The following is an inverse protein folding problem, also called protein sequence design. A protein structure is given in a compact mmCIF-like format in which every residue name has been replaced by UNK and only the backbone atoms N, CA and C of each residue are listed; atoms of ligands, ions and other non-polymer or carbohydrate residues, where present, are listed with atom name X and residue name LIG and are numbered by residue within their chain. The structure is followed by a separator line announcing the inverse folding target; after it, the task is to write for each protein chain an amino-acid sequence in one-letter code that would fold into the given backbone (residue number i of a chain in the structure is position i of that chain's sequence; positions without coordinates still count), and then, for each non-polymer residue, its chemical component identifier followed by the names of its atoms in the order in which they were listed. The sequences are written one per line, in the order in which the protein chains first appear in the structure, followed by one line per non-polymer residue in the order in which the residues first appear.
data_IF_470203120846
#
_entry.id   IF_470203120846
#
_cell.length_a   1.000
_cell.length_b   1.000
_cell.length_c   1.000
_cell.angle_alpha   90.00
_cell.angle_beta   90.00
_cell.angle_gamma   90.00
#
_symmetry.space_group_name_H-M   'P 1'
#
loop_
_entity.id
_entity.type
_entity.pdbx_description
1 polymer ?
#
# COMPACT_ATOMS: atom_id res chain seq x y z
N UNK A 1 7.18 5.71 21.58
CA UNK A 1 7.20 6.95 20.39
C UNK A 1 7.73 7.89 20.83
N UNK A 2 7.75 8.80 22.37
CA UNK A 2 8.31 9.43 22.87
C UNK A 2 9.77 9.62 22.50
N UNK A 3 10.99 8.20 22.48
CA UNK A 3 12.18 8.22 22.59
C UNK A 3 11.96 8.65 20.90
N UNK A 4 11.24 7.78 20.20
CA UNK A 4 11.87 8.47 19.02
C UNK A 4 11.47 9.59 18.30
N UNK A 5 10.83 10.33 18.92
CA UNK A 5 10.46 12.03 18.93
C UNK A 5 11.81 12.30 19.49
N UNK A 6 12.15 12.27 20.29
CA UNK A 6 13.14 13.09 21.10
C UNK A 6 12.73 13.90 22.48
N UNK A 7 11.67 13.35 22.83
CA UNK A 7 10.49 14.17 23.51
C UNK A 7 10.14 13.58 24.71
N UNK A 8 9.48 13.67 26.02
CA UNK A 8 8.50 12.93 26.88
C UNK A 8 6.97 12.53 26.21
N UNK A 9 6.51 12.04 27.14
CA UNK A 9 4.82 11.44 26.63
C UNK A 9 4.50 12.35 26.24
N UNK A 10 4.17 13.79 26.83
CA UNK A 10 3.20 14.55 26.46
C UNK A 10 3.63 15.46 25.64
N UNK A 11 5.05 15.77 25.03
CA UNK A 11 5.14 15.69 24.31
C UNK A 11 5.42 15.14 22.26
N UNK A 12 5.43 13.51 22.39
CA UNK A 12 5.62 13.39 21.80
C UNK A 12 3.26 13.31 21.31
N UNK A 13 2.34 12.87 22.05
CA UNK A 13 1.26 13.67 22.05
C UNK A 13 1.16 14.35 21.41
N UNK A 14 1.59 15.96 21.54
CA UNK A 14 1.92 17.23 21.11
C UNK A 14 1.49 16.60 19.85
N UNK A 15 3.20 16.43 19.30
CA UNK A 15 3.85 16.98 18.31
C UNK A 15 3.17 15.62 17.28
N UNK A 16 2.25 14.65 17.78
CA UNK A 16 1.47 13.68 17.07
C UNK A 16 0.15 14.36 16.87
N UNK A 17 -0.12 14.87 17.30
CA UNK A 17 -1.45 15.71 17.09
C UNK A 17 -1.06 17.44 16.36
N UNK A 18 0.10 17.53 16.49
CA UNK A 18 -0.18 18.90 15.66
C UNK A 18 0.22 18.33 13.91
N UNK A 19 0.90 16.98 13.78
CA UNK A 19 1.23 16.80 12.75
C UNK A 19 -0.38 16.53 11.82
N UNK A 20 -0.93 15.92 12.96
CA UNK A 20 -2.59 15.33 12.45
C UNK A 20 -3.33 16.77 11.57
N UNK A 21 -3.33 17.77 12.90
CA UNK A 21 -3.82 19.13 11.82
C UNK A 21 -2.97 19.43 11.14
N UNK A 22 -2.27 19.18 11.01
CA UNK A 22 -1.26 19.72 10.05
C UNK A 22 -1.95 19.24 8.33
N UNK A 23 -1.99 17.58 8.40
CA UNK A 23 -2.52 16.50 7.62
C UNK A 23 -4.13 17.07 6.89
N UNK A 24 -4.44 17.34 7.91
CA UNK A 24 -6.11 17.63 7.73
C UNK A 24 -6.37 19.08 7.25
N UNK A 25 -5.42 20.32 7.67
CA UNK A 25 -6.23 21.40 7.37
C UNK A 25 -5.08 21.73 5.64
N UNK A 26 -4.37 21.33 5.95
CA UNK A 26 -3.44 21.42 4.51
C UNK A 26 -3.77 20.25 3.41
N UNK A 27 -4.19 20.43 2.36
CA UNK A 27 -4.15 19.34 1.37
C UNK A 27 -3.52 19.10 0.48
N UNK A 28 -2.29 18.36 1.07
CA UNK A 28 -0.79 18.12 0.88
C UNK A 28 -0.33 17.44 -0.58
N UNK A 29 -1.66 16.51 -0.70
CA UNK A 29 -1.73 15.85 -2.17
C UNK A 29 -1.14 16.71 -3.64
N UNK A 30 -0.80 16.83 -4.48
CA UNK A 30 -0.35 17.26 -5.60
C UNK A 30 -0.69 16.66 -6.76
N UNK A 31 -1.29 16.00 -7.59
CA UNK A 31 -1.03 15.56 -9.06
C UNK A 31 -0.31 15.52 -9.51
N UNK A 32 0.68 14.79 -10.40
CA UNK A 32 2.08 15.17 -11.25
C UNK A 32 1.68 14.69 -12.60
N UNK A 33 2.35 15.70 -13.31
CA UNK A 33 2.44 15.54 -14.88
C UNK A 33 2.82 14.12 -15.36
N UNK A 34 3.58 13.18 -14.57
CA UNK A 34 3.66 12.17 -14.88
C UNK A 34 3.65 11.16 -13.13
N UNK A 35 3.50 10.15 -12.90
CA UNK A 35 3.30 9.57 -11.94
C UNK A 35 3.99 8.24 -12.04
N UNK A 36 4.07 7.66 -10.93
CA UNK A 36 4.99 6.01 -10.71
C UNK A 36 3.84 5.20 -9.69
N UNK A 37 3.13 4.11 -10.12
CA UNK A 37 2.74 3.11 -9.26
C UNK A 37 3.21 1.76 -9.36
N UNK A 38 3.86 1.84 -7.80
CA UNK A 38 3.65 0.28 -7.45
C UNK A 38 2.69 -0.30 -7.02
N UNK A 39 2.55 -1.72 -7.74
CA UNK A 39 1.13 -2.87 -7.71
C UNK A 39 2.14 -3.91 -6.86
N UNK A 40 1.94 -4.40 -6.14
CA UNK A 40 2.22 -5.40 -5.40
C UNK A 40 1.34 -6.40 -4.87
N UNK A 41 1.36 -7.76 -4.84
CA UNK A 41 0.19 -8.80 -4.73
C UNK A 41 1.18 -9.80 -4.37
N UNK A 42 0.97 -11.07 -4.05
CA UNK A 42 0.96 -12.17 -3.55
C UNK A 42 0.73 -14.00 -4.36
N UNK A 43 0.14 -13.08 -5.48
CA UNK A 43 -0.64 -14.42 -6.48
C UNK A 43 0.13 -14.95 -7.32
N UNK A 44 0.14 -16.12 -7.65
CA UNK A 44 0.63 -17.03 -8.84
C UNK A 44 -0.39 -17.35 -9.52
N UNK A 45 -1.75 -17.30 -8.96
CA UNK A 45 -2.54 -17.73 -10.03
C UNK A 45 -3.56 -17.56 -11.06
N UNK A 46 -3.70 -18.23 -12.55
CA UNK A 46 -3.77 -17.06 -13.42
C UNK A 46 -5.37 -17.20 -13.35
N UNK A 47 -6.03 -17.49 -12.11
CA UNK A 47 -7.75 -17.46 -11.99
C UNK A 47 -7.82 -16.19 -10.69
N UNK A 48 -6.73 -16.15 -10.72
CA UNK A 48 -7.10 -14.67 -9.13
C UNK A 48 -8.19 -13.55 -9.79
N UNK A 49 -8.90 -13.81 -9.04
CA UNK A 49 -10.44 -12.36 -8.90
C UNK A 49 -8.89 -10.85 -8.66
N UNK A 50 -8.64 -10.67 -8.12
CA UNK A 50 -7.58 -9.34 -7.67
C UNK A 50 -7.19 -9.22 -8.61
N UNK A 51 -6.60 -10.12 -9.37
CA UNK A 51 -5.45 -9.62 -10.63
C UNK A 51 -6.39 -9.65 -11.70
N UNK A 52 -7.44 -10.44 -11.95
CA UNK A 52 -8.39 -9.94 -12.97
C UNK A 52 -8.81 -9.00 -12.88
N UNK A 53 -9.51 -8.39 -11.73
CA UNK A 53 -9.85 -6.74 -11.89
C UNK A 53 -9.35 -5.45 -11.96
N UNK A 54 -7.29 -5.96 -11.87
CA UNK A 54 -6.26 -5.04 -11.53
C UNK A 54 -5.59 -4.94 -13.15
N UNK A 55 -5.97 -6.34 -13.70
CA UNK A 55 -5.66 -6.26 -15.31
C UNK A 55 -6.72 -5.40 -16.07
N UNK A 56 -7.96 -5.22 -15.77
CA UNK A 56 -8.79 -4.39 -15.78
C UNK A 56 -8.73 -2.68 -15.75
N UNK A 57 -8.35 -2.57 -14.57
CA UNK A 57 -8.14 -1.36 -14.31
C UNK A 57 -7.01 -0.41 -14.73
N UNK A 58 -6.29 -1.46 -14.99
CA UNK A 58 -4.82 -1.22 -15.57
C UNK A 58 -5.25 -0.59 -17.58
N UNK A 59 -5.44 -1.28 -17.64
CA UNK A 59 -6.14 -1.02 -19.25
C UNK A 59 -6.84 0.55 -19.12
N UNK A 60 -7.31 1.21 -18.22
CA UNK A 60 -8.12 2.15 -18.24
C UNK A 60 -6.99 3.70 -17.42
N UNK A 61 -5.96 2.72 -17.28
CA UNK A 61 -4.83 3.85 -16.81
C UNK A 61 -4.75 5.31 -17.43
N UNK A 62 -4.22 6.30 -17.34
CA UNK A 62 -3.65 7.17 -18.24
C UNK A 62 -2.37 6.77 -18.00
N UNK A 63 -1.92 6.64 -19.54
CA UNK A 63 -0.43 6.79 -20.14
C UNK A 63 0.77 7.22 -19.58
N UNK A 64 0.41 8.18 -18.84
CA UNK A 64 1.31 8.98 -17.77
C UNK A 64 1.80 7.99 -16.58
N UNK A 65 0.91 7.54 -16.38
CA UNK A 65 1.14 6.46 -14.51
C UNK A 65 2.08 5.37 -15.51
N UNK A 66 3.49 5.55 -14.82
CA UNK A 66 4.33 4.46 -14.90
C UNK A 66 4.07 3.48 -13.99
N UNK A 67 4.24 1.79 -14.34
CA UNK A 67 3.81 0.91 -13.62
C UNK A 67 5.09 0.40 -13.63
N UNK A 68 5.22 -0.56 -12.29
CA UNK A 68 5.69 -1.73 -11.62
C UNK A 68 4.97 -2.45 -10.89
N UNK A 69 4.97 -3.64 -11.81
CA UNK A 69 4.78 -5.04 -10.78
C UNK A 69 5.27 -5.51 -9.90
N UNK A 70 5.32 -6.00 -8.29
CA UNK A 70 6.10 -6.89 -8.19
C UNK A 70 5.03 -7.72 -7.35
N UNK A 71 5.27 -9.69 -7.39
CA UNK A 71 4.91 -10.47 -6.98
C UNK A 71 5.45 -10.99 -5.59
N UNK A 72 5.12 -10.39 -4.56
CA UNK A 72 6.04 -10.84 -3.42
C UNK A 72 5.91 -12.38 -3.09
N UNK A 73 5.73 -12.99 -3.78
CA UNK A 73 6.04 -14.84 -3.57
C UNK A 73 7.32 -14.58 -4.60
N UNK A 74 7.52 -14.48 -5.33
CA UNK A 74 9.11 -13.80 -6.39
C UNK A 74 10.45 -13.78 -5.31
N UNK A 75 11.15 -14.40 -5.20
CA UNK A 75 12.09 -14.28 -4.13
C UNK A 75 11.98 -14.44 -2.69
N UNK A 76 13.04 -13.93 -1.61
CA UNK A 76 12.42 -14.59 -0.67
C UNK A 76 12.36 -13.74 0.34
N UNK A 77 10.76 -13.40 0.68
CA UNK A 77 10.18 -12.30 1.57
C UNK A 77 9.99 -13.33 2.70
N UNK A 78 10.73 -13.17 3.77
CA UNK A 78 10.47 -13.26 5.32
C UNK A 78 9.96 -12.20 5.85
N UNK A 79 9.45 -12.75 7.19
CA UNK A 79 8.74 -11.89 8.09
C UNK A 79 9.70 -10.91 8.77
N UNK A 80 9.45 -9.92 9.45
CA UNK A 80 10.12 -9.37 10.17
C UNK A 80 10.41 -9.94 11.78
N UNK A 81 11.42 -10.52 11.91
CA UNK A 81 11.81 -11.16 13.23
C UNK A 81 11.81 -10.11 14.52
N UNK A 82 11.20 -8.89 14.14
CA UNK A 82 11.62 -7.75 16.02
C UNK A 82 12.54 -7.85 16.46
N UNK A 83 13.63 -7.30 15.42
CA UNK A 83 15.23 -7.38 15.84
C UNK A 83 14.97 -5.55 16.95
N UNK A 84 15.85 -5.88 17.62
CA UNK A 84 16.04 -4.38 18.69
C UNK A 84 15.88 -3.77 18.34
N UNK A 85 15.21 -2.18 18.60
CA UNK A 85 15.36 -1.40 18.13
C UNK A 85 16.60 -0.43 17.58
N UNK A 86 17.69 -0.18 18.71
CA UNK A 86 19.30 -0.08 17.82
C UNK A 86 19.81 -0.51 16.65
N UNK A 87 19.26 -1.98 16.42
CA UNK A 87 19.97 -2.76 15.43
C UNK A 87 19.11 -2.25 14.25
N UNK A 88 17.48 -2.70 14.67
CA UNK A 88 16.76 -2.09 13.10
C UNK A 88 16.94 -0.49 13.30
N UNK A 89 17.42 0.55 13.72
CA UNK A 89 17.58 1.58 13.22
C UNK A 89 18.99 1.64 12.36
N UNK A 90 20.15 0.86 13.24
CA UNK A 90 21.08 1.37 12.61
C UNK A 90 21.06 0.59 11.04
N UNK A 91 20.31 -0.37 10.44
CA UNK A 91 20.69 -0.92 9.62
C UNK A 91 19.60 -0.13 8.57
N UNK A 92 18.30 0.99 8.85
CA UNK A 92 17.31 1.55 8.64
C UNK A 92 18.54 2.99 8.29
N UNK A 93 19.31 3.26 9.07
CA UNK A 93 19.71 4.52 8.52
C UNK A 93 20.40 4.22 6.88
N UNK A 94 20.84 2.97 7.27
CA UNK A 94 21.68 2.74 5.76
C UNK A 94 20.29 2.64 4.49
N UNK A 95 19.25 2.89 4.63
CA UNK A 95 18.36 1.84 3.96
C UNK A 95 18.41 0.60 3.78
N UNK A 96 18.54 -0.08 4.56
CA UNK A 96 18.84 -1.59 5.06
C UNK A 96 17.65 -2.25 6.12
N UNK A 97 17.51 -4.01 5.31
CA UNK A 97 17.42 -4.81 6.44
C UNK A 97 18.16 -5.63 6.86
N UNK A 98 18.40 -5.99 8.45
CA UNK A 98 19.73 -6.87 8.38
C UNK A 98 19.23 -8.84 7.94
N UNK A 99 17.94 -8.58 7.45
CA UNK A 99 17.72 -9.96 6.54
C UNK A 99 17.58 -9.73 5.12
N UNK A 100 18.07 -8.39 4.51
CA UNK A 100 18.09 -8.38 3.30
C UNK A 100 17.16 -8.92 2.32
N UNK A 101 17.83 -9.76 1.25
CA UNK A 101 16.24 -10.54 0.36
C UNK A 101 16.08 -9.15 -0.59
N UNK A 102 14.70 -10.02 -1.04
CA UNK A 102 13.81 -9.93 -2.10
C UNK A 102 13.41 -7.84 -1.32
N UNK A 103 13.13 -7.54 -0.14
CA UNK A 103 12.85 -6.92 0.66
C UNK A 103 13.75 -5.43 0.48
N UNK A 104 15.07 -5.76 0.66
CA UNK A 104 15.67 -4.52 0.40
C UNK A 104 16.44 -4.34 -1.07
N UNK A 105 16.63 -5.57 -1.97
CA UNK A 105 17.09 -5.36 -3.16
C UNK A 105 15.91 -5.08 -4.40
N UNK A 106 15.14 -5.21 -4.26
CA UNK A 106 13.98 -4.64 -5.00
C UNK A 106 12.78 -3.90 -4.41
N UNK A 107 12.32 -4.53 -3.00
CA UNK A 107 11.00 -3.49 -2.77
C UNK A 107 11.02 -2.35 -2.55
N UNK A 108 12.20 -2.15 -1.18
CA UNK A 108 12.71 -0.60 -0.90
C UNK A 108 13.00 0.05 -1.74
N UNK A 109 13.77 0.09 -3.32
CA UNK A 109 13.68 0.84 -4.06
C UNK A 109 12.89 1.01 -5.12
N UNK A 110 11.87 0.05 -5.23
CA UNK A 110 10.90 0.40 -5.78
C UNK A 110 9.04 0.88 -4.87
N UNK A 111 9.64 1.14 -3.65
CA UNK A 111 8.28 2.06 -2.55
C UNK A 111 9.09 3.33 -2.48
N UNK A 112 10.78 3.79 -2.86
CA UNK A 112 11.14 5.12 -3.37
C UNK A 112 10.64 5.98 -4.34
N UNK A 113 10.95 5.27 -5.72
CA UNK A 113 10.78 4.93 -6.84
C UNK A 113 8.98 5.46 -6.72
N UNK A 114 8.00 4.53 -5.92
CA UNK A 114 6.72 5.41 -6.40
C UNK A 114 6.43 6.26 -5.36
N UNK A 115 5.29 7.13 -6.22
CA UNK A 115 4.07 7.95 -6.28
C UNK A 115 3.13 7.38 -5.61
N UNK A 116 2.42 6.63 -5.57
CA UNK A 116 1.56 5.37 -5.14
C UNK A 116 1.87 4.06 -5.30
N UNK A 117 1.12 3.39 -3.99
CA UNK A 117 0.89 2.11 -4.15
C UNK A 117 0.05 0.98 -4.00
N UNK A 118 -0.17 0.59 -4.88
CA UNK A 118 -1.91 -0.33 -5.25
C UNK A 118 -1.43 -2.06 -4.62
N UNK A 119 -2.17 -2.33 -3.02
CA UNK A 119 -2.21 -3.54 -3.16
C UNK A 119 -3.15 -4.23 -3.82
N UNK A 120 -3.09 -5.31 -4.10
CA UNK A 120 -4.11 -6.49 -4.37
C UNK A 120 -4.13 -7.78 -3.39
N UNK A 121 -5.67 -7.30 -2.74
CA UNK A 121 -5.30 -8.53 -1.33
C UNK A 121 -6.95 -9.28 -1.77
N UNK A 122 -6.46 -11.13 -1.87
CA UNK A 122 -7.38 -11.33 -2.08
C UNK A 122 -7.83 -11.79 -0.56
N UNK A 123 -8.62 -12.09 0.73
CA UNK A 123 -9.17 -12.15 1.66
C UNK A 123 -8.96 -13.58 2.08
N UNK A 124 -7.71 -13.62 2.63
CA UNK A 124 -7.90 -15.60 3.43
C UNK A 124 -8.13 -14.99 5.26
N UNK A 125 -9.67 -15.51 5.67
CA UNK A 125 -9.52 -15.59 6.82
C UNK A 125 -9.82 -14.27 7.43
N UNK A 126 -10.22 -13.36 6.84
CA UNK A 126 -10.41 -11.92 7.18
C UNK A 126 -9.20 -11.19 7.81
N UNK A 127 -7.70 -11.90 6.75
CA UNK A 127 -6.10 -11.37 6.88
C UNK A 127 -5.78 -11.11 5.73
N UNK A 128 -4.74 -10.39 5.73
CA UNK A 128 -4.05 -9.97 4.79
C UNK A 128 -3.24 -11.08 4.63
N UNK A 129 -2.64 -11.79 3.16
CA UNK A 129 -1.61 -12.74 2.87
C UNK A 129 -0.36 -12.63 3.73
N UNK A 130 -0.03 -13.98 3.99
CA UNK A 130 1.60 -13.84 5.09
C UNK A 130 2.76 -13.06 4.21
N UNK A 131 2.53 -12.64 2.84
CA UNK A 131 3.65 -12.32 2.17
C UNK A 131 3.49 -10.86 2.31
N UNK A 132 2.20 -10.53 2.17
CA UNK A 132 1.77 -8.86 1.83
C UNK A 132 1.88 -8.27 3.86
N UNK A 133 1.38 -9.06 4.75
CA UNK A 133 2.03 -8.80 6.01
C UNK A 133 3.64 -9.14 6.34
N UNK A 134 3.94 -9.74 5.55
CA UNK A 134 6.00 -9.38 6.10
C UNK A 134 6.27 -8.32 5.01
N UNK A 135 5.39 -8.00 4.10
CA UNK A 135 5.91 -6.64 3.37
C UNK A 135 6.11 -5.13 4.36
N UNK A 136 4.24 -5.02 4.76
CA UNK A 136 4.09 -4.45 5.61
C UNK A 136 5.22 -4.30 7.14
N UNK A 137 5.17 -5.04 7.64
CA UNK A 137 6.21 -4.82 8.80
C UNK A 137 7.71 -5.15 8.33
N UNK A 138 8.25 -5.28 7.63
CA UNK A 138 9.61 -4.71 7.33
C UNK A 138 9.55 -3.59 6.27
N UNK A 139 8.85 -2.79 6.04
CA UNK A 139 8.76 -1.59 5.69
C UNK A 139 9.34 -1.02 6.98
N UNK A 140 9.20 -1.19 8.34
CA UNK A 140 9.51 -0.51 8.99
C UNK A 140 10.63 0.17 9.51
N UNK A 141 12.17 -0.99 8.24
CA UNK A 141 13.24 -0.43 8.30
C UNK A 141 13.66 0.98 7.53
N UNK A 142 12.91 1.25 6.42
CA UNK A 142 12.52 1.64 5.71
C UNK A 142 12.14 3.54 6.37
N UNK A 143 10.97 3.28 7.02
CA UNK A 143 10.30 4.27 7.62
C UNK A 143 11.48 4.55 8.61
N UNK A 144 12.51 4.13 9.08
CA UNK A 144 13.08 4.50 10.12
C UNK A 144 13.87 6.27 9.68
N UNK A 145 13.67 6.19 8.44
CA UNK A 145 14.77 7.56 7.99
C UNK A 145 13.62 7.95 6.52
N UNK A 146 12.54 7.35 6.05
CA UNK A 146 11.64 7.98 5.17
C UNK A 146 10.44 8.27 5.57
N UNK A 147 9.93 9.34 5.66
CA UNK A 147 8.12 9.16 5.87
C UNK A 147 7.47 9.13 4.19
N UNK A 148 6.13 8.58 4.00
CA UNK A 148 5.48 8.71 2.74
C UNK A 148 4.22 9.21 3.03
N UNK A 149 4.36 10.44 3.01
CA UNK A 149 3.05 11.37 3.06
C UNK A 149 2.85 11.76 1.30
N UNK A 150 3.88 11.95 0.47
CA UNK A 150 4.08 11.85 -0.80
C UNK A 150 3.39 10.60 -1.76
N UNK A 151 2.92 9.53 -0.88
CA UNK A 151 2.39 8.47 -1.48
C UNK A 151 1.45 8.16 -1.20
N UNK A 152 0.84 7.76 -2.19
CA UNK A 152 -1.03 7.49 -2.69
C UNK A 152 -0.70 6.03 -1.88
N UNK A 153 -2.05 5.76 -1.00
CA UNK A 153 -2.10 4.23 -1.10
C UNK A 153 -3.60 3.76 -1.76
N UNK A 154 -3.63 3.17 -2.84
CA UNK A 154 -5.16 2.23 -2.89
C UNK A 154 -4.68 0.85 -2.80
N UNK A 155 -6.22 0.06 -2.74
CA UNK A 155 -6.48 -1.57 -2.41
C UNK A 155 -7.46 -1.93 -3.58
N UNK A 156 -6.82 -2.99 -4.12
CA UNK A 156 -8.48 -3.92 -4.82
C UNK A 156 -8.37 -5.18 -4.17
N UNK A 157 -9.54 -5.24 -3.13
CA UNK A 157 -9.74 -6.63 -2.48
C UNK A 157 -11.00 -7.27 -2.76
N UNK A 158 -10.59 -8.08 -2.65
CA UNK A 158 -11.61 -9.22 -3.21
C UNK A 158 -11.61 -10.55 -1.97
N UNK A 159 -13.05 -10.48 -1.91
CA UNK A 159 -13.57 -11.33 -0.48
C UNK A 159 -14.25 -12.75 -1.00
N UNK A 160 -14.24 -13.96 -0.33
CA UNK A 160 -15.47 -14.95 -0.85
C UNK A 160 -16.37 -14.53 -0.54
N UNK A 161 -16.65 -14.32 0.84
CA UNK A 161 -18.09 -13.64 1.36
C UNK A 161 -18.32 -12.19 2.21
N UNK A 162 -17.41 -12.25 3.28
CA UNK A 162 -17.58 -11.04 3.76
C UNK A 162 -16.14 -10.58 4.11
N UNK A 163 -15.85 -9.36 4.85
CA UNK A 163 -14.25 -9.00 5.88
C UNK A 163 -13.69 -8.05 4.55
N UNK A 164 -13.87 -7.71 3.77
CA UNK A 164 -13.23 -6.70 2.89
C UNK A 164 -13.31 -5.82 3.18
N UNK A 165 -14.12 -4.89 4.06
CA UNK A 165 -13.77 -3.98 5.28
C UNK A 165 -12.98 -4.22 6.13
N UNK A 166 -12.72 -5.31 6.50
CA UNK A 166 -11.51 -5.60 7.75
C UNK A 166 -10.03 -5.02 7.28
N UNK A 167 -10.03 -6.05 5.95
CA UNK A 167 -8.29 -5.56 5.19
C UNK A 167 -8.42 -4.56 4.82
N UNK A 168 -9.39 -3.59 4.52
CA UNK A 168 -9.39 -2.34 4.31
C UNK A 168 -8.73 -1.23 5.48
N UNK A 169 -9.60 -2.13 6.70
CA UNK A 169 -9.40 -1.19 8.36
C UNK A 169 -7.70 -1.37 8.67
N UNK A 170 -7.86 -2.99 7.80
CA UNK A 170 -5.64 -3.37 8.17
C UNK A 170 -4.93 -2.70 7.36
N UNK A 171 -5.12 -2.30 6.40
CA UNK A 171 -4.20 -1.07 5.05
C UNK A 171 -4.53 0.14 5.78
N UNK A 172 -5.51 0.87 6.43
CA UNK A 172 -5.85 2.20 6.89
C UNK A 172 -4.92 2.23 7.77
N UNK A 173 -5.28 1.24 9.16
CA UNK A 173 -4.29 0.98 10.36
C UNK A 173 -2.07 0.94 10.03
N UNK A 174 -1.89 -0.34 9.23
CA UNK A 174 -0.70 -0.39 8.85
C UNK A 174 0.15 0.91 8.17
N UNK A 175 -0.66 1.05 7.06
CA UNK A 175 0.07 2.10 6.39
C UNK A 175 -0.03 3.38 6.29
N UNK A 176 -1.58 4.26 6.35
CA UNK A 176 -1.88 5.78 6.19
C UNK A 176 -1.75 6.00 7.81
N UNK A 177 -2.06 5.19 9.16
CA UNK A 177 -1.95 5.44 10.57
C UNK A 177 -0.54 5.19 11.03
N UNK A 178 -0.12 4.37 10.99
CA UNK A 178 1.39 3.84 11.13
C UNK A 178 2.70 4.32 10.24
N UNK A 179 2.46 4.52 8.60
CA UNK A 179 3.53 4.74 8.03
C UNK A 179 3.28 5.59 7.31
N UNK A 180 2.33 6.79 7.18
CA UNK A 180 2.03 8.17 6.83
C UNK A 180 1.59 7.81 5.20
N UNK A 181 1.42 7.14 4.69
CA UNK A 181 0.95 7.47 3.61
C UNK A 181 -0.41 7.95 3.30
N UNK A 182 -0.31 8.58 2.08
CA UNK A 182 -1.54 9.57 1.79
C UNK A 182 -3.09 8.59 1.77
N UNK A 183 -3.83 8.61 1.78
CA UNK A 183 -5.27 8.04 2.72
C UNK A 183 -6.28 8.87 0.87
N UNK A 184 -5.94 8.59 -0.38
CA UNK A 184 -7.21 9.12 -0.98
C UNK A 184 -8.94 8.48 -0.10
N UNK A 185 -10.15 9.23 -0.58
CA UNK A 185 -11.02 9.15 -0.39
C UNK A 185 -11.45 8.08 -1.84
N UNK A 186 -12.14 6.87 -0.77
CA UNK A 186 -12.80 5.43 -1.73
C UNK A 186 -11.27 5.20 -2.29
N UNK A 187 -10.30 5.17 -1.36
CA UNK A 187 -9.02 4.49 -1.85
C UNK A 187 -8.86 2.89 -2.23
N UNK A 188 -9.83 2.31 -1.42
CA UNK A 188 -10.25 0.84 -2.19
C UNK A 188 -11.13 0.20 -3.12
N UNK A 189 -11.14 -0.33 -3.73
CA UNK A 189 -11.97 -1.25 -4.57
C UNK A 189 -12.15 -3.08 -3.86
N UNK A 190 -13.49 -2.83 -3.05
CA UNK A 190 -14.00 -4.02 -2.75
C UNK A 190 -15.04 -4.76 -3.45
N UNK A 191 -14.26 -5.89 -3.33
CA UNK A 191 -15.46 -7.15 -4.23
C UNK A 191 -15.80 -8.53 -3.87
N UNK A 192 -16.81 -8.88 -3.75
CA UNK A 192 -17.29 -10.48 -3.51
C UNK A 192 -17.67 -11.69 -4.58
N UNK A 193 -16.31 -12.40 -4.25
CA UNK A 193 -16.19 -13.41 -5.68
C UNK A 193 -15.52 -14.11 -5.28
N UNK A 194 -16.27 -15.68 -4.59
CA UNK A 194 -15.59 -16.84 -4.05
C UNK A 194 -14.85 -17.72 -5.22
N UNK A 195 -15.80 -18.15 -6.48
CA UNK A 195 -15.03 -18.67 -7.71
C UNK A 195 -14.09 -17.81 -8.68
N UNK A 196 -12.90 -18.85 -8.79
CA UNK A 196 -11.93 -18.07 -10.27
C UNK A 196 -12.92 -17.51 -11.30
N UNK A 197 -12.71 -16.01 -11.71
CA UNK A 197 -13.21 -15.58 -12.72
C UNK A 197 -14.62 -14.88 -12.32
N UNK A 198 -15.07 -15.35 -11.08
CA UNK A 198 -16.57 -14.86 -10.74
C UNK A 198 -16.35 -13.43 -9.94
N UNK A 199 -15.36 -12.39 -10.26
CA UNK A 199 -15.51 -11.29 -9.66
C UNK A 199 -15.71 -10.39 -11.27
N UNK A 200 -15.08 -10.93 -12.56
CA UNK A 200 -15.68 -10.29 -13.57
C UNK A 200 -16.98 -10.57 -14.48
N UNK A 201 -17.79 -11.35 -13.63
CA UNK A 201 -19.05 -11.48 -13.92
C UNK A 201 -20.07 -10.91 -13.19
N UNK A 202 -19.39 -10.04 -11.97
CA UNK A 202 -20.65 -9.02 -10.95
C UNK A 202 -21.47 -8.31 -11.61
N UNK A 203 -22.69 -7.95 -11.51
CA UNK A 203 -23.20 -7.34 -11.92
C UNK A 203 -22.60 -5.54 -11.66
N UNK A 204 -22.29 -4.75 -12.73
CA UNK A 204 -21.96 -3.44 -12.56
C UNK A 204 -20.50 -3.04 -12.18
N UNK A 205 -19.65 -4.80 -12.79
CA UNK A 205 -18.41 -4.51 -12.01
C UNK A 205 -17.21 -3.39 -12.92
N UNK A 206 -17.71 -3.61 -14.46
CA UNK A 206 -17.11 -2.73 -15.31
C UNK A 206 -17.16 -1.27 -14.87
N UNK A 207 -18.31 -0.70 -14.35
CA UNK A 207 -18.50 0.85 -14.22
C UNK A 207 -17.83 1.15 -13.06
N UNK A 208 -17.75 0.36 -12.04
CA UNK A 208 -16.82 0.23 -10.94
C UNK A 208 -15.38 0.15 -10.77
N UNK A 209 -14.91 -0.83 -12.47
CA UNK A 209 -13.81 -0.81 -12.08
C UNK A 209 -13.22 0.86 -13.26
N UNK A 210 -14.01 1.11 -14.38
CA UNK A 210 -14.34 2.32 -14.51
C UNK A 210 -13.72 3.92 -13.76
N UNK A 211 -15.10 3.74 -12.82
CA UNK A 211 -15.04 4.88 -11.36
C UNK A 211 -13.49 4.97 -10.88
N UNK A 212 -12.77 3.44 -10.25
CA UNK A 212 -11.74 2.76 -9.69
C UNK A 212 -10.61 3.76 -10.45
N UNK A 213 -10.66 3.82 -11.62
CA UNK A 213 -9.44 3.74 -12.31
C UNK A 213 -9.43 5.04 -12.91
N UNK A 214 -10.23 5.71 -12.64
CA UNK A 214 -10.90 7.20 -13.34
C UNK A 214 -9.97 7.92 -11.87
N UNK A 215 -10.73 7.61 -11.01
CA UNK A 215 -9.98 8.20 -9.45
C UNK A 215 -8.69 7.71 -9.15
N UNK A 216 -8.16 6.77 -9.28
CA UNK A 216 -6.60 6.58 -9.37
C UNK A 216 -5.90 7.81 -10.03
N UNK A 217 -6.72 7.68 -11.61
CA UNK A 217 -6.01 8.74 -12.79
C UNK A 217 -6.07 9.96 -12.04
N UNK A 218 -7.27 10.90 -11.71
CA UNK A 218 -7.58 12.10 -11.11
C UNK A 218 -6.88 12.36 -10.04
N UNK A 219 -5.96 11.42 -9.24
CA UNK A 219 -5.43 11.32 -7.60
C UNK A 219 -3.84 11.44 -8.13
N UNK A 220 -3.39 10.89 -9.00
CA UNK A 220 -1.98 10.62 -9.86
C UNK A 220 -1.22 11.60 -10.91
N UNK A 221 -2.55 12.06 -11.68
CA UNK A 221 -1.82 12.88 -12.54
C UNK A 221 -2.84 14.37 -12.73
N UNK A 222 -2.15 15.22 -12.95
CA UNK A 222 -2.82 16.38 -13.20
C UNK A 222 -3.32 16.75 -14.50
N UNK A 223 -4.42 17.38 -14.13
CA UNK A 223 -5.49 17.64 -15.40
C UNK A 223 -4.74 18.72 -16.20
N UNK A 224 -5.13 18.28 -17.36
CA UNK A 224 -4.07 19.50 -18.24
C UNK A 224 -5.32 20.60 -18.63
#
# INVERSE_FOLDING_TARGET
QAANMNTDRFGAYKKSAEILVHQILEETWQPKEESHLLVLHASNHRTSNTLAIWQKVKERLDDRIRIQEINLRNGTLVDCSGCPYKMCLHFGEQGKCFYGGAMVENIYPAVKWADAILLLCPNYNDALSANMTAFINRLTALFRTTRFYDKALFGIIVSGYSGSDLLAGQLVTALNMNKTFYLPGNFCMMETANNAGAAMKLPGIEDRIKEFSEKMTHILIKET
#
